data_IF_630760382251
#
_entry.id   IF_630760382251
#
_cell.length_a   1.000
_cell.length_b   1.000
_cell.length_c   1.000
_cell.angle_alpha   90.00
_cell.angle_beta   90.00
_cell.angle_gamma   90.00
#
_symmetry.space_group_name_H-M   'P 1'
#
loop_
_entity.id
_entity.type
_entity.pdbx_description
1 polymer ?
#
# COMPACT_ATOMS: atom_id res chain seq x y z
N UNK A 1 27.16 2.62 -0.68
CA UNK A 1 28.18 3.22 0.42
C UNK A 1 28.78 2.06 0.25
N UNK A 2 29.58 1.71 0.17
CA UNK A 2 30.85 3.14 0.50
C UNK A 2 31.06 4.15 -0.61
N UNK A 3 30.57 5.33 -0.55
CA UNK A 3 31.24 6.58 -1.99
C UNK A 3 32.62 7.13 -1.06
N UNK A 4 33.58 7.25 -1.47
CA UNK A 4 34.60 7.46 -0.88
C UNK A 4 35.94 6.41 -0.42
N UNK A 5 37.60 6.98 -0.20
CA UNK A 5 38.25 6.41 -0.12
C UNK A 5 39.11 6.25 1.55
N UNK A 6 37.79 7.30 1.80
CA UNK A 6 38.34 7.25 3.19
C UNK A 6 38.39 6.16 4.89
N UNK A 7 38.72 5.94 5.44
CA UNK A 7 39.40 4.89 6.38
C UNK A 7 37.86 5.20 7.18
N UNK A 8 37.45 3.69 7.30
CA UNK A 8 36.14 3.28 8.00
C UNK A 8 36.24 4.56 8.90
N UNK A 9 35.09 4.86 9.43
CA UNK A 9 34.89 6.03 10.66
C UNK A 9 33.17 5.31 11.29
N UNK A 10 33.42 5.88 12.75
CA UNK A 10 32.20 5.62 13.53
C UNK A 10 31.08 6.55 12.76
N UNK A 11 29.91 5.96 12.27
CA UNK A 11 28.74 6.85 11.75
C UNK A 11 27.22 7.21 13.01
N UNK A 12 27.67 6.39 13.71
CA UNK A 12 26.81 6.92 14.80
C UNK A 12 25.72 5.42 15.08
N UNK A 13 24.63 6.09 15.84
CA UNK A 13 23.22 4.59 16.05
C UNK A 13 22.29 5.22 14.84
N UNK A 14 21.89 3.73 14.74
CA UNK A 14 20.53 3.43 13.34
C UNK A 14 20.11 2.92 13.44
N UNK A 15 18.91 2.93 13.34
CA UNK A 15 17.51 2.05 13.18
C UNK A 15 17.70 1.03 12.04
N UNK A 16 17.31 -0.36 12.07
CA UNK A 16 17.43 -0.87 10.83
C UNK A 16 15.63 -1.16 10.61
N UNK A 17 15.61 -0.68 9.25
CA UNK A 17 13.74 -1.32 9.14
C UNK A 17 14.00 -2.39 8.08
N UNK A 18 13.08 -3.06 8.53
CA UNK A 18 12.75 -4.61 7.69
C UNK A 18 11.99 -3.64 6.21
N UNK A 19 12.35 -4.31 5.05
CA UNK A 19 11.99 -4.14 4.21
C UNK A 19 11.02 -4.53 3.38
N UNK A 20 10.13 -4.01 3.38
CA UNK A 20 8.69 -4.83 2.76
C UNK A 20 9.02 -4.64 1.04
N UNK A 21 9.77 -6.29 1.17
CA UNK A 21 9.37 -6.76 -0.42
C UNK A 21 9.06 -8.31 -0.45
N UNK A 22 9.56 -8.72 -1.50
CA UNK A 22 9.50 -10.15 -1.93
C UNK A 22 9.79 -11.14 -0.43
N UNK A 23 10.47 -11.14 0.27
CA UNK A 23 11.53 -11.45 1.39
C UNK A 23 10.46 -11.18 2.72
N UNK A 24 9.84 -10.45 2.31
CA UNK A 24 9.14 -10.13 3.89
C UNK A 24 8.10 -10.95 3.23
N UNK A 25 6.77 -10.70 2.51
CA UNK A 25 6.08 -11.27 1.79
C UNK A 25 5.53 -12.98 2.12
N UNK A 26 6.85 -13.13 1.57
CA UNK A 26 7.13 -14.76 1.66
C UNK A 26 7.37 -15.26 3.42
N UNK A 27 8.21 -14.81 3.78
CA UNK A 27 7.95 -14.98 5.33
C UNK A 27 6.88 -14.79 6.44
N UNK A 28 5.90 -13.83 5.79
CA UNK A 28 4.82 -13.12 6.73
C UNK A 28 3.49 -13.13 6.51
N UNK A 29 3.42 -14.01 4.94
CA UNK A 29 1.91 -13.66 4.20
C UNK A 29 2.46 -15.35 3.17
N UNK A 30 3.58 -16.00 3.16
CA UNK A 30 3.72 -17.18 2.74
C UNK A 30 3.17 -17.09 1.03
N UNK A 31 2.86 -15.98 0.40
CA UNK A 31 3.29 -16.14 -0.83
C UNK A 31 4.12 -14.84 -1.24
N UNK A 32 4.38 -14.75 -2.86
CA UNK A 32 4.98 -13.56 -3.58
C UNK A 32 4.31 -13.50 -4.74
N UNK A 33 2.78 -13.65 -4.65
CA UNK A 33 1.77 -13.22 -6.02
C UNK A 33 1.74 -12.16 -6.25
N UNK A 34 1.38 -12.06 -5.17
CA UNK A 34 0.83 -10.64 -4.60
C UNK A 34 1.03 -9.31 -5.57
N UNK A 35 0.34 -8.09 -5.75
CA UNK A 35 0.96 -7.15 -6.07
C UNK A 35 0.94 -6.34 -5.14
N UNK A 36 2.04 -5.91 -4.86
CA UNK A 36 2.69 -4.64 -3.27
C UNK A 36 3.21 -3.25 -4.03
N UNK A 37 2.25 -2.52 -3.59
CA UNK A 37 1.76 -0.96 -4.04
C UNK A 37 2.26 -0.40 -2.36
N UNK A 38 2.70 0.82 -2.97
CA UNK A 38 3.39 2.10 -1.99
C UNK A 38 2.67 3.24 -2.49
N UNK A 39 1.73 3.45 -2.17
CA UNK A 39 1.18 4.60 -2.70
C UNK A 39 1.38 5.86 -2.16
N UNK A 40 1.68 7.01 -2.87
CA UNK A 40 2.31 8.28 -2.85
C UNK A 40 1.85 9.19 -3.40
N UNK A 41 1.43 10.68 -2.24
CA UNK A 41 0.71 11.67 -2.51
C UNK A 41 -1.22 11.52 -2.95
N UNK A 42 -1.21 10.31 -2.84
CA UNK A 42 -2.67 9.85 -2.97
C UNK A 42 -3.24 9.70 -1.38
N UNK A 43 -5.00 10.80 -1.13
CA UNK A 43 -5.42 10.36 -0.15
C UNK A 43 -6.79 9.21 -0.19
N UNK A 44 -6.64 8.35 0.68
CA UNK A 44 -7.76 7.06 0.67
C UNK A 44 -7.42 6.07 -0.66
N UNK A 45 -8.40 5.67 -1.81
CA UNK A 45 -8.13 4.93 -2.81
C UNK A 45 -8.89 5.71 -4.00
N UNK A 46 -8.58 7.02 -4.35
CA UNK A 46 -9.00 7.65 -5.32
C UNK A 46 -9.19 7.17 -6.58
N UNK A 47 -10.76 6.68 -7.55
CA UNK A 47 -10.94 6.49 -8.85
C UNK A 47 -10.51 7.40 -9.72
N UNK A 48 -9.65 6.75 -10.68
CA UNK A 48 -9.07 7.63 -11.44
C UNK A 48 -9.63 7.02 -13.01
N UNK A 49 -10.59 6.51 -13.07
CA UNK A 49 -11.06 5.99 -14.33
C UNK A 49 -11.33 4.56 -14.66
N UNK A 50 -10.98 3.83 -16.23
CA UNK A 50 -11.00 2.26 -16.39
C UNK A 50 -9.49 1.98 -16.62
N UNK A 51 -8.76 2.79 -17.04
CA UNK A 51 -7.61 3.04 -17.65
C UNK A 51 -6.12 2.42 -16.47
N UNK A 52 -5.29 1.24 -16.73
CA UNK A 52 -4.24 1.19 -16.07
C UNK A 52 -3.29 1.90 -15.90
N UNK A 53 -2.95 2.46 -16.84
CA UNK A 53 -1.89 3.81 -16.53
C UNK A 53 -1.82 4.76 -15.91
N UNK A 54 -3.40 5.37 -15.09
CA UNK A 54 -3.63 6.04 -14.19
C UNK A 54 -3.09 5.66 -13.23
N UNK A 55 -2.95 4.60 -12.64
CA UNK A 55 -2.89 4.04 -11.48
C UNK A 55 -1.24 3.50 -11.02
N UNK A 56 -0.88 3.22 -12.10
CA UNK A 56 1.02 2.79 -11.71
C UNK A 56 1.37 3.59 -11.28
N UNK A 57 1.43 4.73 -11.81
CA UNK A 57 2.24 6.08 -11.00
C UNK A 57 1.85 6.03 -9.63
N UNK A 58 0.57 6.59 -9.14
CA UNK A 58 -0.04 7.12 -7.97
C UNK A 58 0.05 5.72 -6.70
N UNK A 59 -0.09 4.52 -7.31
CA UNK A 59 -0.26 3.79 -6.30
C UNK A 59 1.48 2.85 -5.88
N UNK A 60 2.53 3.40 -7.59
CA UNK A 60 3.63 2.83 -6.95
C UNK A 60 4.23 1.88 -6.96
N UNK A 61 4.10 0.91 -7.11
CA UNK A 61 3.95 -0.54 -7.53
C UNK A 61 5.42 -1.15 -7.07
N UNK A 62 5.44 -1.85 -6.08
CA UNK A 62 7.14 -2.71 -6.01
C UNK A 62 7.24 -3.64 -7.60
N UNK A 63 6.66 -3.53 -7.99
CA UNK A 63 7.03 -4.79 -9.38
C UNK A 63 6.24 -4.40 -10.09
N UNK A 64 6.29 -4.97 -11.71
CA UNK A 64 5.27 -5.25 -12.99
C UNK A 64 3.95 -5.83 -12.37
N UNK A 65 2.78 -5.63 -12.10
CA UNK A 65 1.31 -6.35 -11.61
C UNK A 65 1.12 -6.85 -13.06
N UNK A 66 0.04 -7.92 -13.19
CA UNK A 66 -0.50 -8.34 -14.56
C UNK A 66 -1.65 -7.19 -14.47
N UNK A 67 -2.28 -7.20 -15.46
CA UNK A 67 -3.65 -6.04 -16.26
C UNK A 67 -5.20 -6.87 -15.33
N UNK A 68 -4.59 -8.12 -15.16
CA UNK A 68 -5.87 -8.70 -14.02
C UNK A 68 -6.08 -7.98 -12.13
N UNK A 69 -4.52 -7.41 -12.07
CA UNK A 69 -4.31 -7.53 -10.70
C UNK A 69 -4.83 -5.76 -11.01
N UNK A 70 -4.34 -4.85 -12.11
CA UNK A 70 -4.50 -3.72 -11.92
C UNK A 70 -6.09 -3.34 -12.30
N UNK A 71 -6.81 -4.21 -12.60
CA UNK A 71 -8.12 -4.40 -13.19
C UNK A 71 -8.60 -4.65 -11.22
N UNK A 72 -9.12 -5.15 -10.76
CA UNK A 72 -9.09 -5.88 -9.27
C UNK A 72 -8.51 -4.31 -8.38
N UNK A 73 -7.37 -3.57 -8.62
CA UNK A 73 -7.27 -1.91 -7.92
C UNK A 73 -8.41 -1.53 -8.12
N UNK A 74 -8.69 -1.15 -9.89
CA UNK A 74 -9.55 -0.32 -10.16
C UNK A 74 -11.01 -0.38 -9.53
N UNK A 75 -11.16 -1.83 -9.57
CA UNK A 75 -12.58 -2.27 -9.60
C UNK A 75 -12.68 -1.99 -7.71
N UNK A 76 -11.45 -2.01 -6.86
CA UNK A 76 -11.81 -1.43 -5.59
C UNK A 76 -12.05 0.08 -5.31
N UNK A 77 -11.22 0.66 -6.25
CA UNK A 77 -11.29 2.10 -6.58
C UNK A 77 -12.90 2.76 -6.68
N UNK A 78 -13.11 1.82 -7.44
CA UNK A 78 -15.00 2.23 -7.70
C UNK A 78 -15.63 2.17 -6.93
N UNK A 79 -15.54 0.72 -6.49
CA UNK A 79 -15.98 0.20 -5.08
C UNK A 79 -16.22 1.30 -3.71
N UNK A 80 -15.55 2.07 -3.82
CA UNK A 80 -14.90 3.07 -2.94
C UNK A 80 -15.47 4.19 -3.04
N UNK A 81 -15.23 4.45 -4.28
CA UNK A 81 -16.11 6.16 -4.31
C UNK A 81 -17.34 6.04 -5.18
N UNK A 82 -18.08 5.38 -5.83
CA UNK A 82 -18.46 4.94 -6.97
C UNK A 82 -19.59 4.51 -6.76
N UNK A 83 -19.91 3.34 -5.85
CA UNK A 83 -21.09 2.47 -5.39
C UNK A 83 -22.12 2.88 -4.59
N UNK A 84 -23.01 2.94 -4.60
CA UNK A 84 -24.03 2.81 -3.63
C UNK A 84 -23.97 2.03 -2.41
N UNK A 85 -24.72 2.92 -1.11
CA UNK A 85 -24.08 2.23 0.46
C UNK A 85 -24.25 0.68 0.45
N UNK A 86 -25.72 0.47 0.14
CA UNK A 86 -25.66 -0.71 0.21
C UNK A 86 -25.22 -1.95 -0.52
N UNK A 87 -25.01 -1.86 -1.93
CA UNK A 87 -23.70 -2.32 -2.63
C UNK A 87 -22.73 -2.84 -1.67
N UNK A 88 -22.19 -1.19 -1.50
CA UNK A 88 -20.83 -1.19 -0.84
C UNK A 88 -20.78 -2.22 0.34
N UNK A 89 -21.71 -2.28 1.07
CA UNK A 89 -21.49 -2.87 2.58
C UNK A 89 -21.74 -4.65 2.35
N UNK A 90 -22.50 -4.91 1.19
CA UNK A 90 -22.61 -6.22 0.59
C UNK A 90 -20.92 -6.71 -0.16
N UNK A 91 -20.24 -5.73 -0.54
CA UNK A 91 -19.12 -6.33 -1.06
C UNK A 91 -17.50 -6.17 -0.58
N UNK A 92 -17.92 -5.29 0.24
CA UNK A 92 -16.27 -4.65 0.36
C UNK A 92 -15.23 -5.49 1.24
N UNK A 93 -16.20 -6.52 2.14
CA UNK A 93 -15.73 -7.47 2.27
C UNK A 93 -15.05 -8.52 1.04
N UNK A 94 -15.25 -8.51 0.08
CA UNK A 94 -14.54 -9.28 -0.90
C UNK A 94 -13.49 -8.78 -1.60
N UNK A 95 -13.50 -7.25 -1.18
CA UNK A 95 -11.94 -6.52 -1.73
C UNK A 95 -11.13 -6.51 -0.68
N UNK A 96 -11.70 -6.53 0.88
CA UNK A 96 -10.61 -5.65 1.83
C UNK A 96 -10.41 -6.72 2.81
N UNK A 97 -9.93 -6.68 3.63
CA UNK A 97 -9.75 -7.43 5.24
C UNK A 97 -10.10 -6.53 6.05
N UNK A 98 -11.69 -6.05 6.53
CA UNK A 98 -12.06 -5.11 7.00
C UNK A 98 -11.48 -5.23 8.16
N UNK A 99 -11.00 -5.93 9.05
CA UNK A 99 -10.96 -6.24 10.45
C UNK A 99 -9.38 -5.48 10.71
N UNK A 100 -8.52 -6.08 9.42
CA UNK A 100 -7.00 -6.05 9.36
C UNK A 100 -6.80 -4.25 9.14
N UNK A 101 -7.95 -4.00 8.27
CA UNK A 101 -7.67 -2.18 7.56
C UNK A 101 -8.34 -1.59 8.93
N UNK A 102 -8.84 -1.80 9.93
CA UNK A 102 -9.44 -1.23 11.09
C UNK A 102 -8.81 -0.87 11.85
N UNK A 103 -7.77 -2.30 12.32
CA UNK A 103 -6.51 -2.19 13.39
C UNK A 103 -5.29 -1.72 12.72
N UNK A 104 -4.90 -1.30 11.38
CA UNK A 104 -4.49 -0.70 10.67
C UNK A 104 -4.95 0.99 11.29
N UNK A 105 -6.13 1.26 10.85
CA UNK A 105 -6.85 2.92 11.32
C UNK A 105 -6.54 3.34 12.66
N UNK A 106 -6.59 2.04 13.39
CA UNK A 106 -7.00 2.18 14.96
C UNK A 106 -5.22 2.86 15.74
N UNK A 107 -4.18 2.02 14.66
CA UNK A 107 -2.91 2.33 15.26
C UNK A 107 -2.62 3.44 14.66
N UNK A 108 -3.03 3.84 13.30
CA UNK A 108 -2.10 5.53 12.81
C UNK A 108 -3.11 6.15 14.10
N UNK A 109 -4.18 6.21 14.09
CA UNK A 109 -4.74 7.47 14.88
C UNK A 109 -4.04 7.17 16.41
N UNK A 110 -3.82 6.15 16.66
CA UNK A 110 -3.52 6.22 18.61
C UNK A 110 -1.51 6.65 18.00
N UNK A 111 -1.00 6.07 17.03
CA UNK A 111 0.66 7.33 16.47
C UNK A 111 0.42 8.54 16.24
N UNK A 112 -0.95 9.28 16.37
CA UNK A 112 -1.48 10.37 15.78
C UNK A 112 -0.29 10.56 14.51
N UNK A 113 -0.35 9.58 13.17
CA UNK A 113 0.63 9.78 12.10
C UNK A 113 -0.19 10.94 11.06
N UNK A 114 0.18 11.91 11.30
CA UNK A 114 -0.73 12.76 10.07
C UNK A 114 0.15 12.87 8.83
N UNK A 115 0.99 12.26 8.64
CA UNK A 115 1.33 11.22 7.36
C UNK A 115 1.09 10.17 6.80
N UNK A 116 -0.08 9.69 7.18
CA UNK A 116 -0.82 8.41 6.99
C UNK A 116 -1.68 8.36 5.88
N UNK A 117 -2.52 7.24 5.87
CA UNK A 117 -3.59 7.26 4.65
C UNK A 117 -4.67 7.90 5.20
N UNK A 118 -4.88 7.89 6.44
CA UNK A 118 -6.00 9.16 7.21
C UNK A 118 -6.05 10.67 6.84
N UNK A 119 -4.49 10.80 6.67
CA UNK A 119 -3.89 12.75 6.37
C UNK A 119 -3.27 12.88 5.46
N UNK A 120 -1.89 12.79 5.04
CA UNK A 120 -1.25 12.87 3.54
C UNK A 120 -1.80 12.35 2.54
N UNK A 121 -1.66 10.79 3.09
CA UNK A 121 -2.00 9.76 1.82
C UNK A 121 -0.29 8.94 1.76
N UNK A 122 0.50 9.13 2.55
CA UNK A 122 1.57 8.54 2.34
C UNK A 122 1.85 7.31 3.77
N UNK A 123 2.73 6.49 3.41
CA UNK A 123 2.78 6.02 4.81
C UNK A 123 2.76 4.70 4.86
N UNK A 124 2.02 3.89 4.28
CA UNK A 124 1.15 2.83 3.90
C UNK A 124 1.83 1.51 2.74
N UNK A 125 1.57 0.25 3.08
CA UNK A 125 1.74 -0.27 1.88
C UNK A 125 0.26 -0.98 1.55
N UNK A 126 -0.40 -1.30 0.17
CA UNK A 126 -1.23 -2.11 -0.28
C UNK A 126 -0.78 -3.83 -0.76
N UNK A 127 -1.00 -4.78 -0.43
CA UNK A 127 -1.16 -6.14 -0.87
C UNK A 127 -2.31 -6.58 -1.14
N UNK A 128 -2.37 -6.53 -2.38
CA UNK A 128 -2.91 -7.62 -3.34
C UNK A 128 -2.66 -9.22 -3.26
N UNK A 129 -3.29 -9.47 -2.41
CA UNK A 129 -3.03 -11.41 -2.69
C UNK A 129 -2.91 -11.98 -3.64
#
# INVERSE_FOLDING_TARGET
MKVGNDAPELLGLYTLVEQVDRKFLRQHLGSTSGLLLKPEGIKGIPWFGTEIYRYEQPYNAKWRGTDRQWERVIEFAHLVNRTEDDEFEETIESFLDVDRFLRFLACQVLLANLDSFLGSGHNYYLYLD
#
